data_IF_800563478722
#
_entry.id   IF_800563478722
#
_cell.length_a   1.000
_cell.length_b   1.000
_cell.length_c   1.000
_cell.angle_alpha   90.00
_cell.angle_beta   90.00
_cell.angle_gamma   90.00
#
_symmetry.space_group_name_H-M   'P 1'
#
loop_
_entity.id
_entity.type
_entity.pdbx_description
1 polymer ?
#
# COMPACT_ATOMS: atom_id res chain seq x y z
N UNK A 1 78.85 -36.88 -18.89
CA UNK A 1 78.20 -36.46 -17.46
C UNK A 1 76.77 -35.73 -18.33
N UNK A 2 75.95 -36.18 -17.50
CA UNK A 2 74.56 -35.61 -17.91
C UNK A 2 73.61 -34.50 -16.99
N UNK A 3 74.48 -33.25 -16.88
CA UNK A 3 73.45 -31.72 -16.25
C UNK A 3 72.00 -32.80 -16.23
N UNK A 4 71.19 -33.03 -15.28
CA UNK A 4 69.99 -32.84 -14.65
C UNK A 4 69.21 -31.68 -14.56
N UNK A 5 68.92 -31.16 -15.24
CA UNK A 5 67.70 -29.57 -14.78
C UNK A 5 66.21 -30.26 -14.17
N UNK A 6 66.10 -30.45 -12.79
CA UNK A 6 64.87 -29.66 -11.80
C UNK A 6 64.73 -28.88 -12.37
N UNK A 7 62.89 -28.97 -13.19
CA UNK A 7 62.29 -28.41 -13.24
C UNK A 7 61.33 -28.11 -11.97
N UNK A 8 61.16 -27.08 -11.06
CA UNK A 8 60.84 -26.66 -9.84
C UNK A 8 59.32 -25.75 -10.54
N UNK A 9 58.09 -26.72 -10.25
CA UNK A 9 57.04 -26.42 -10.31
C UNK A 9 56.54 -25.76 -9.16
N UNK A 10 56.24 -24.83 -8.98
CA UNK A 10 55.36 -24.24 -7.48
C UNK A 10 53.89 -23.52 -8.30
N UNK A 11 53.16 -24.23 -8.68
CA UNK A 11 51.64 -23.51 -8.77
C UNK A 11 51.42 -23.20 -7.28
N UNK A 12 51.80 -21.77 -6.91
CA UNK A 12 50.86 -20.83 -5.64
C UNK A 12 49.63 -20.90 -6.27
N UNK A 13 48.38 -22.11 -5.85
CA UNK A 13 47.30 -21.83 -6.09
C UNK A 13 46.63 -20.73 -4.57
N UNK A 14 46.88 -20.25 -4.22
CA UNK A 14 46.26 -19.33 -3.22
C UNK A 14 44.33 -19.30 -3.88
N UNK A 15 44.20 -20.69 -3.14
CA UNK A 15 42.27 -20.63 -3.25
C UNK A 15 41.62 -19.85 -1.96
N UNK A 16 41.60 -18.68 -1.61
CA UNK A 16 40.79 -17.48 -0.87
C UNK A 16 39.44 -18.49 -1.07
N UNK A 17 38.98 -19.10 -0.35
CA UNK A 17 37.45 -19.61 -0.22
C UNK A 17 36.82 -18.44 0.90
N UNK A 18 36.04 -17.66 -0.05
CA UNK A 18 35.29 -16.02 0.31
C UNK A 18 34.16 -17.39 0.60
N UNK A 19 34.00 -17.60 2.07
CA UNK A 19 32.49 -18.22 2.30
C UNK A 19 31.89 -17.22 2.54
N UNK A 20 31.22 -16.93 1.45
CA UNK A 20 29.92 -15.98 1.81
C UNK A 20 29.10 -16.51 2.30
N UNK A 21 29.26 -16.72 3.95
CA UNK A 21 27.75 -17.03 4.54
C UNK A 21 26.66 -15.79 4.25
N UNK A 22 25.69 -16.10 3.31
CA UNK A 22 24.96 -15.59 3.08
C UNK A 22 24.33 -16.43 4.34
N UNK A 23 23.85 -15.50 5.29
CA UNK A 23 23.28 -15.12 6.26
C UNK A 23 21.72 -14.57 5.91
N UNK A 24 20.85 -15.31 5.19
CA UNK A 24 19.67 -15.21 4.75
C UNK A 24 18.59 -14.76 5.65
N UNK A 25 18.90 -13.47 5.88
CA UNK A 25 18.00 -12.62 7.08
C UNK A 25 16.36 -13.42 5.90
N UNK A 26 15.97 -13.67 7.15
CA UNK A 26 14.47 -14.04 6.39
C UNK A 26 14.00 -12.78 6.13
N UNK A 27 14.22 -12.39 4.59
CA UNK A 27 13.05 -10.73 4.16
C UNK A 27 12.08 -11.39 4.35
N UNK A 28 10.97 -10.45 5.44
CA UNK A 28 9.89 -10.65 5.57
C UNK A 28 9.06 -10.38 3.95
N UNK A 29 8.41 -11.00 4.06
CA UNK A 29 7.46 -10.89 2.46
C UNK A 29 6.38 -10.09 2.19
N UNK A 30 6.13 -9.43 1.33
CA UNK A 30 6.05 -8.33 0.81
C UNK A 30 5.01 -7.94 1.50
N UNK A 31 4.22 -6.98 2.47
CA UNK A 31 2.45 -6.66 2.59
C UNK A 31 1.82 -6.85 1.38
N UNK A 32 0.60 -7.64 1.58
CA UNK A 32 -0.41 -7.72 0.46
C UNK A 32 -1.94 -6.93 0.66
N UNK A 33 -2.39 -7.12 1.89
CA UNK A 33 -2.90 -6.20 2.56
C UNK A 33 -3.36 -5.84 3.76
N UNK A 34 -3.93 -4.63 4.03
CA UNK A 34 -4.35 -4.92 5.35
C UNK A 34 -5.35 -4.21 5.85
N UNK A 35 -6.11 -4.63 7.09
CA UNK A 35 -7.82 -4.41 7.50
C UNK A 35 -7.66 -2.65 8.24
N UNK A 36 -8.82 -2.24 7.89
CA UNK A 36 -8.58 -1.08 8.41
C UNK A 36 -10.33 -0.97 9.19
N UNK A 37 -10.35 -0.22 10.56
CA UNK A 37 -11.78 0.16 10.62
C UNK A 37 -12.02 1.13 11.94
N UNK A 38 -13.03 1.88 11.72
CA UNK A 38 -13.32 3.14 11.68
C UNK A 38 -12.49 3.09 13.28
N UNK A 39 -12.09 3.92 14.28
CA UNK A 39 -11.76 4.03 16.10
C UNK A 39 -12.86 4.11 16.39
N UNK A 40 -12.90 4.53 17.53
CA UNK A 40 -14.28 4.57 18.51
C UNK A 40 -14.70 6.10 18.35
N UNK A 41 -16.12 5.99 17.98
CA UNK A 41 -16.63 7.53 18.14
C UNK A 41 -15.84 8.19 16.60
N UNK A 42 -15.62 7.57 15.79
CA UNK A 42 -15.04 8.16 14.70
C UNK A 42 -15.53 7.48 13.24
N UNK A 43 -16.54 8.26 12.83
CA UNK A 43 -17.53 8.02 11.78
C UNK A 43 -17.20 8.70 10.57
N UNK A 44 -17.57 8.08 9.15
CA UNK A 44 -18.02 8.96 8.17
C UNK A 44 -19.02 9.43 8.30
N UNK A 45 -18.88 11.06 7.64
CA UNK A 45 -20.03 11.82 7.73
C UNK A 45 -20.59 12.57 6.72
N UNK A 46 -21.58 12.25 5.88
CA UNK A 46 -22.27 12.65 4.98
C UNK A 46 -23.22 13.99 5.34
N UNK A 47 -23.22 15.47 4.80
CA UNK A 47 -24.04 16.07 4.63
C UNK A 47 -24.64 16.13 3.56
N UNK A 48 -26.41 16.71 4.00
CA UNK A 48 -26.74 16.96 2.79
C UNK A 48 -26.36 18.22 1.46
N UNK A 49 -26.47 17.92 0.36
CA UNK A 49 -26.03 18.29 -1.11
C UNK A 49 -25.64 17.16 -0.96
N UNK A 50 -24.30 16.23 -0.87
CA UNK A 50 -23.90 15.61 -1.48
C UNK A 50 -21.99 15.91 -1.22
N UNK A 51 -21.86 16.04 0.04
CA UNK A 51 -20.39 16.30 1.16
C UNK A 51 -20.38 15.38 1.97
N UNK A 52 -18.90 14.70 2.30
CA UNK A 52 -19.05 14.21 3.27
C UNK A 52 -17.34 13.79 3.41
N UNK A 53 -16.98 13.36 5.02
CA UNK A 53 -15.77 13.56 5.50
C UNK A 53 -15.43 12.37 6.46
N UNK A 54 -14.34 11.72 6.37
CA UNK A 54 -14.41 10.72 7.84
C UNK A 54 -13.93 12.22 9.24
N UNK A 55 -14.75 12.50 10.43
CA UNK A 55 -14.86 12.68 11.75
C UNK A 55 -13.48 12.60 12.38
N UNK A 56 -12.94 13.65 12.77
CA UNK A 56 -11.44 13.43 13.88
C UNK A 56 -12.51 13.22 14.87
N UNK A 57 -11.03 12.98 15.97
CA UNK A 57 -11.63 12.60 17.13
C UNK A 57 -11.41 14.07 17.92
N UNK A 58 -12.30 14.21 18.90
CA UNK A 58 -11.86 15.42 19.68
C UNK A 58 -10.55 15.65 20.39
N UNK A 59 -9.43 16.37 19.87
CA UNK A 59 -8.20 16.30 20.62
C UNK A 59 -7.58 15.13 20.20
N UNK A 60 -7.47 14.36 19.30
CA UNK A 60 -6.57 13.54 18.27
C UNK A 60 -6.81 13.38 16.81
N UNK A 61 -6.42 12.90 16.45
CA UNK A 61 -6.10 12.38 14.83
C UNK A 61 -5.99 11.22 14.56
N UNK A 62 -6.85 10.49 14.94
CA UNK A 62 -6.52 8.84 14.70
C UNK A 62 -8.14 8.71 14.34
N UNK A 63 -8.56 8.44 13.01
CA UNK A 63 -10.00 8.26 12.12
C UNK A 63 -9.81 6.48 12.00
N UNK A 64 -8.73 6.12 11.88
CA UNK A 64 -8.79 4.63 11.99
C UNK A 64 -7.76 3.94 12.73
N UNK A 65 -8.27 2.89 12.90
CA UNK A 65 -6.88 1.55 13.49
C UNK A 65 -6.81 0.23 12.06
N UNK A 66 -5.47 0.09 12.46
CA UNK A 66 -5.51 -1.32 11.28
C UNK A 66 -5.51 -2.61 12.29
N UNK A 67 -6.05 -3.07 11.86
CA UNK A 67 -7.00 -4.51 12.74
C UNK A 67 -6.37 -6.22 12.12
N UNK A 68 -5.79 -5.63 10.71
CA UNK A 68 -5.54 -6.55 10.31
C UNK A 68 -4.40 -6.80 9.25
N UNK A 69 -3.60 -7.25 9.33
CA UNK A 69 -2.68 -7.81 8.40
C UNK A 69 -2.03 -9.22 7.22
N UNK A 70 -2.14 -8.95 6.13
CA UNK A 70 -1.76 -10.00 5.35
C UNK A 70 0.00 -9.86 4.79
N UNK A 71 0.87 -10.80 4.57
CA UNK A 71 2.22 -10.70 4.51
C UNK A 71 2.66 -9.75 5.69
N UNK A 72 4.19 -8.88 4.99
CA UNK A 72 5.07 -8.23 5.72
C UNK A 72 5.30 -8.95 7.35
N UNK A 73 5.93 -8.05 8.29
CA UNK A 73 6.06 -8.51 9.51
C UNK A 73 5.31 -8.28 10.67
N UNK A 74 4.01 -7.86 10.27
CA UNK A 74 3.09 -7.81 11.30
C UNK A 74 3.17 -6.07 12.11
N UNK A 75 3.89 -5.41 11.50
CA UNK A 75 4.67 -4.25 12.10
C UNK A 75 3.73 -3.34 12.36
N UNK A 76 2.32 -3.33 11.31
CA UNK A 76 1.14 -2.36 10.79
C UNK A 76 -0.24 -2.67 12.54
N UNK A 77 -0.04 -4.02 12.85
CA UNK A 77 -1.53 -4.34 13.36
C UNK A 77 -1.31 -3.54 14.80
N UNK A 78 -2.73 -2.59 15.12
CA UNK A 78 -2.73 -1.60 16.28
C UNK A 78 -2.19 -0.72 15.48
N UNK A 79 -1.62 0.11 14.51
CA UNK A 79 -1.48 1.19 14.23
C UNK A 79 -2.63 1.91 14.17
N UNK A 80 -2.92 3.41 14.45
CA UNK A 80 -3.69 4.26 14.11
C UNK A 80 -3.08 5.21 12.91
N UNK A 81 -4.07 6.23 11.84
CA UNK A 81 -4.19 6.63 10.87
C UNK A 81 -5.05 7.78 10.87
N UNK A 82 -4.79 8.80 9.87
CA UNK A 82 -5.95 9.83 9.27
C UNK A 82 -6.32 9.61 7.67
N UNK A 83 -7.34 9.84 7.91
CA UNK A 83 -8.34 10.12 6.30
C UNK A 83 -8.72 11.44 6.50
N UNK A 84 -8.22 12.34 5.99
CA UNK A 84 -8.20 13.54 5.94
C UNK A 84 -8.78 14.10 5.03
N UNK A 85 -9.70 15.33 4.72
CA UNK A 85 -9.82 15.87 3.46
C UNK A 85 -11.79 16.15 3.15
N UNK A 86 -11.83 16.58 2.14
CA UNK A 86 -13.50 16.93 2.33
C UNK A 86 -13.66 16.61 0.31
N UNK A 87 -14.65 15.21 0.72
CA UNK A 87 -15.15 14.63 -0.62
C UNK A 87 -16.76 14.85 -1.16
N UNK A 88 -16.76 15.22 -2.69
CA UNK A 88 -18.13 15.87 -2.99
C UNK A 88 -18.50 14.90 -3.86
N UNK A 89 -20.05 14.43 -3.97
CA UNK A 89 -20.63 14.03 -5.35
C UNK A 89 -21.69 14.65 -5.82
N UNK A 90 -22.33 14.77 -7.06
CA UNK A 90 -23.72 15.05 -7.62
C UNK A 90 -24.66 14.47 -6.88
N UNK A 91 -25.56 15.33 -7.05
CA UNK A 91 -26.85 14.32 -7.11
C UNK A 91 -27.12 13.17 -7.89
N UNK A 92 -27.32 11.68 -7.45
CA UNK A 92 -27.44 10.67 -7.95
C UNK A 92 -28.68 10.51 -8.87
N UNK A 93 -29.78 11.27 -8.53
CA UNK A 93 -30.87 11.25 -9.77
C UNK A 93 -31.52 9.46 -9.63
N UNK A 94 -31.46 8.95 -8.76
CA UNK A 94 -31.56 7.19 -9.20
C UNK A 94 -30.37 6.41 -9.80
N UNK A 95 -28.94 6.92 -9.97
CA UNK A 95 -28.28 6.25 -10.22
C UNK A 95 -27.45 5.39 -9.31
N UNK A 96 -26.95 3.98 -9.67
CA UNK A 96 -26.37 3.11 -8.15
C UNK A 96 -24.88 3.69 -8.22
N UNK A 97 -23.96 4.67 -9.00
CA UNK A 97 -22.92 4.93 -8.66
C UNK A 97 -22.88 6.63 -9.37
N UNK A 98 -22.13 6.84 -8.90
CA UNK A 98 -21.35 8.57 -8.50
C UNK A 98 -20.28 8.81 -8.48
N UNK A 99 -19.63 9.72 -9.70
CA UNK A 99 -17.92 10.20 -9.13
C UNK A 99 -17.89 11.18 -7.80
N UNK A 100 -17.12 11.31 -7.38
CA UNK A 100 -16.46 11.30 -5.95
C UNK A 100 -15.75 12.94 -6.80
N UNK A 101 -15.28 14.18 -6.44
CA UNK A 101 -14.53 14.95 -6.15
C UNK A 101 -13.64 15.09 -5.23
N UNK A 102 -12.15 15.22 -4.88
CA UNK A 102 -11.79 15.09 -3.41
C UNK A 102 -10.82 16.95 -3.59
N UNK A 103 -10.95 17.41 -2.31
CA UNK A 103 -10.32 18.51 -1.73
C UNK A 103 -9.22 18.02 -0.55
N UNK A 104 -8.34 18.24 -0.79
CA UNK A 104 -7.12 17.89 0.25
C UNK A 104 -7.17 16.55 0.89
N UNK A 105 -7.23 15.83 -0.09
CA UNK A 105 -7.12 14.23 -0.04
C UNK A 105 -5.94 14.18 1.25
N UNK A 106 -5.69 13.50 2.68
CA UNK A 106 -4.49 12.74 2.66
C UNK A 106 -4.68 11.36 3.73
N UNK A 107 -3.88 10.51 3.28
CA UNK A 107 -3.55 9.39 4.51
C UNK A 107 -2.76 9.22 4.89
N UNK A 108 -2.54 9.17 6.30
CA UNK A 108 -1.70 8.69 7.19
C UNK A 108 -1.74 7.77 8.10
N UNK A 109 -0.47 6.98 8.71
CA UNK A 109 -0.44 5.41 9.42
C UNK A 109 0.82 6.22 10.12
N UNK A 110 0.64 6.95 11.72
CA UNK A 110 1.46 6.37 12.73
C UNK A 110 2.50 5.39 13.51
N UNK A 111 3.52 5.16 13.40
CA UNK A 111 4.14 4.08 14.22
C UNK A 111 4.58 4.46 15.57
N UNK A 112 4.49 5.44 16.03
CA UNK A 112 4.77 6.34 17.03
C UNK A 112 5.92 6.96 17.36
N UNK A 113 6.74 7.02 16.44
CA UNK A 113 7.66 7.75 16.27
C UNK A 113 7.79 8.65 14.46
N UNK A 114 7.45 8.20 13.36
CA UNK A 114 7.69 8.76 12.14
C UNK A 114 5.99 8.64 11.40
N UNK A 115 5.41 9.13 10.68
CA UNK A 115 4.06 9.31 10.01
C UNK A 115 4.20 8.73 8.16
N UNK A 116 3.98 7.63 8.43
CA UNK A 116 3.81 7.12 6.27
C UNK A 116 2.46 7.99 5.91
N UNK A 117 2.38 8.76 4.75
CA UNK A 117 1.83 10.18 4.51
C UNK A 117 1.06 9.56 2.90
N UNK A 118 0.08 10.06 2.23
CA UNK A 118 0.03 9.35 1.19
C UNK A 118 -1.30 10.33 0.50
N UNK A 119 -1.13 11.35 -0.97
CA UNK A 119 -2.37 11.48 -1.42
C UNK A 119 -3.70 10.81 -1.44
N UNK A 120 -4.70 11.26 -1.28
CA UNK A 120 -5.88 10.55 -1.20
C UNK A 120 -6.93 10.95 -2.66
N UNK A 121 -7.38 10.26 -3.37
CA UNK A 121 -7.88 10.69 -4.21
C UNK A 121 -9.55 9.62 -4.27
N UNK A 122 -10.43 9.62 -3.94
CA UNK A 122 -11.84 9.11 -4.23
C UNK A 122 -12.21 8.89 -5.44
N UNK A 123 -12.73 8.08 -6.14
CA UNK A 123 -13.20 8.11 -7.50
C UNK A 123 -14.70 8.26 -7.56
N UNK A 124 -15.13 7.04 -6.57
CA UNK A 124 -16.81 6.39 -7.21
C UNK A 124 -17.42 6.41 -5.95
N UNK A 125 -18.69 6.31 -5.54
CA UNK A 125 -19.59 5.78 -4.48
C UNK A 125 -20.27 5.00 -5.26
N UNK A 126 -20.73 3.81 -5.03
CA UNK A 126 -21.81 3.15 -5.44
C UNK A 126 -22.58 2.13 -4.46
N UNK A 127 -23.31 2.01 -5.56
CA UNK A 127 -24.55 1.63 -4.31
C UNK A 127 -24.40 -0.02 -4.44
N UNK A 128 -24.63 -1.19 -3.20
CA UNK A 128 -24.22 -2.09 -3.18
C UNK A 128 -26.05 -2.22 -2.89
N UNK A 129 -26.44 -3.55 -4.12
CA UNK A 129 -27.97 -3.70 -4.14
C UNK A 129 -28.39 -5.12 -2.88
N UNK A 130 -29.34 -4.93 -2.24
CA UNK A 130 -30.02 -6.66 -1.67
C UNK A 130 -29.88 -5.58 -0.39
N UNK A 131 -30.32 -7.18 0.91
CA UNK A 131 -30.38 -6.78 1.87
C UNK A 131 -29.33 -6.73 3.02
N UNK A 132 -28.22 -6.71 2.53
CA UNK A 132 -26.83 -6.72 3.18
C UNK A 132 -26.21 -5.03 2.42
N UNK A 133 -26.73 -4.46 1.51
CA UNK A 133 -26.25 -3.36 0.44
C UNK A 133 -26.45 -2.49 1.56
N UNK A 134 -26.04 -1.51 0.58
CA UNK A 134 -24.70 -0.09 1.35
C UNK A 134 -24.20 0.60 0.49
N UNK A 135 -23.59 1.75 0.72
CA UNK A 135 -22.59 2.47 0.00
C UNK A 135 -21.45 2.08 -0.12
N UNK A 136 -20.32 1.86 -1.18
CA UNK A 136 -19.00 1.40 -0.99
C UNK A 136 -18.41 2.41 -1.94
N UNK A 137 -17.42 3.10 -1.65
CA UNK A 137 -16.27 3.99 -2.14
C UNK A 137 -15.07 3.43 -2.21
N UNK A 138 -14.58 3.78 -3.30
CA UNK A 138 -13.13 3.67 -3.62
C UNK A 138 -12.30 4.63 -3.73
N UNK A 139 -11.17 4.18 -2.69
CA UNK A 139 -10.55 5.17 -2.77
C UNK A 139 -8.65 5.03 -3.44
N UNK A 140 -8.44 5.75 -3.85
CA UNK A 140 -6.88 5.58 -4.34
C UNK A 140 -5.74 6.60 -3.66
N UNK A 141 -4.56 5.96 -3.38
CA UNK A 141 -3.54 6.58 -2.34
C UNK A 141 -2.99 6.89 -3.80
N UNK A 142 -2.18 7.97 -3.59
CA UNK A 142 -0.96 7.91 -4.54
C UNK A 142 0.40 9.43 -3.62
N UNK A 143 1.67 9.00 -4.45
CA UNK A 143 2.80 10.00 -3.55
C UNK A 143 3.28 9.56 -2.25
N UNK A 144 2.65 7.99 -2.24
CA UNK A 144 3.01 7.71 -1.00
C UNK A 144 4.62 7.86 -0.01
N UNK A 145 5.07 8.25 0.96
CA UNK A 145 6.44 8.34 1.69
C UNK A 145 6.39 8.53 2.98
N UNK A 146 7.73 7.77 3.63
CA UNK A 146 7.65 7.61 4.84
C UNK A 146 9.16 7.55 4.87
N UNK A 147 9.77 8.05 6.04
CA UNK A 147 11.32 8.27 6.32
C UNK A 147 11.64 7.60 7.65
N UNK A 148 10.29 6.65 8.74
CA UNK A 148 10.95 5.84 9.62
C UNK A 148 11.78 4.36 9.08
N UNK A 149 11.41 3.89 10.47
CA UNK A 149 11.67 2.46 10.35
C UNK A 149 11.09 0.75 10.93
N UNK A 150 10.02 1.38 10.32
CA UNK A 150 9.06 0.27 10.35
C UNK A 150 8.65 -0.25 9.26
N UNK A 151 9.18 -1.87 9.20
CA UNK A 151 9.56 -2.07 7.69
C UNK A 151 8.57 -2.82 7.20
N UNK A 152 7.09 -2.23 7.31
CA UNK A 152 6.26 -2.64 6.52
C UNK A 152 5.53 -1.55 6.02
N UNK A 153 5.73 -0.24 6.88
CA UNK A 153 5.63 0.90 5.92
C UNK A 153 6.62 1.37 5.26
N UNK A 154 7.54 0.97 5.57
CA UNK A 154 8.83 1.41 4.55
C UNK A 154 8.63 0.21 3.16
N UNK A 155 8.13 -0.85 3.03
CA UNK A 155 7.79 -1.65 2.26
C UNK A 155 6.44 -0.74 1.14
N UNK A 156 5.34 -0.28 2.11
CA UNK A 156 4.51 0.12 1.72
C UNK A 156 4.92 1.51 0.77
N UNK A 157 5.76 2.29 1.71
CA UNK A 157 5.82 3.75 0.43
C UNK A 157 7.17 3.38 -0.87
N UNK A 158 7.75 2.31 -0.35
CA UNK A 158 8.56 2.04 -1.79
C UNK A 158 7.78 1.31 -2.66
N UNK A 159 6.44 1.33 -2.50
CA UNK A 159 5.75 1.01 -4.16
C UNK A 159 4.76 2.37 -4.72
N UNK A 160 5.80 2.98 -4.90
CA UNK A 160 5.28 4.19 -5.57
C UNK A 160 3.76 4.49 -6.48
N UNK A 161 4.20 2.93 -7.16
CA UNK A 161 3.05 3.10 -8.47
C UNK A 161 1.99 2.24 -8.58
N UNK A 162 2.07 1.29 -7.35
CA UNK A 162 0.44 0.29 -7.07
C UNK A 162 -0.47 1.57 -6.27
N UNK A 163 -1.98 1.40 -7.09
CA UNK A 163 -3.35 1.83 -6.61
C UNK A 163 -3.77 0.92 -5.24
N UNK A 164 -3.45 1.83 -3.87
CA UNK A 164 -4.16 1.15 -2.40
C UNK A 164 -5.56 1.82 -2.74
N UNK A 165 -6.37 0.53 -2.74
CA UNK A 165 -7.47 0.91 -2.70
C UNK A 165 -8.19 0.48 -1.46
N UNK A 166 -8.91 1.23 -0.64
CA UNK A 166 -9.48 1.07 0.30
C UNK A 166 -11.22 0.83 -0.28
N UNK A 167 -12.24 -0.23 -0.18
CA UNK A 167 -13.33 -0.24 -0.06
C UNK A 167 -14.10 0.21 1.33
N UNK A 168 -14.74 0.88 1.54
CA UNK A 168 -15.58 1.44 2.68
C UNK A 168 -16.77 1.03 2.95
N UNK A 169 -17.76 0.70 3.50
CA UNK A 169 -19.19 0.03 3.61
C UNK A 169 -19.84 0.88 4.67
N UNK A 170 -20.88 1.57 4.13
CA UNK A 170 -21.58 2.40 4.95
C UNK A 170 -23.48 1.81 5.27
N UNK A 171 -23.23 1.47 6.36
CA UNK A 171 -24.47 1.13 6.77
C UNK A 171 -25.35 -0.21 5.83
N UNK A 172 -26.68 -0.73 6.40
CA UNK A 172 -27.44 -1.44 5.61
C UNK A 172 -28.47 -0.79 5.12
N UNK A 173 -28.86 -0.85 3.93
CA UNK A 173 -30.55 -0.69 3.29
C UNK A 173 -29.74 1.01 3.10
N UNK A 174 -28.53 1.60 3.01
CA UNK A 174 -28.40 2.96 2.22
C UNK A 174 -28.45 3.42 1.18
N UNK A 175 -29.23 4.20 0.32
CA UNK A 175 -29.37 4.66 -1.10
C UNK A 175 -28.62 5.85 -0.70
N UNK A 176 -27.78 6.26 -1.88
CA UNK A 176 -26.93 7.16 -1.98
C UNK A 176 -27.71 8.28 -2.43
N UNK A 177 -29.43 8.59 -3.23
CA UNK A 177 -30.18 9.10 -3.17
C UNK A 177 -30.53 9.84 -1.76
N UNK A 178 -30.51 8.88 -1.01
CA UNK A 178 -31.02 9.16 0.88
C UNK A 178 -29.60 9.85 1.44
N UNK A 179 -28.71 9.26 1.45
CA UNK A 179 -27.43 10.28 1.69
C UNK A 179 -27.42 11.69 0.93
N UNK A 180 -27.20 11.99 -0.05
CA UNK A 180 -27.13 13.18 -0.87
C UNK A 180 -28.67 13.83 -0.33
N UNK A 181 -29.85 13.71 -0.38
CA UNK A 181 -30.84 13.96 0.66
C UNK A 181 -30.49 14.57 2.04
N UNK A 182 -30.69 13.37 2.68
CA UNK A 182 -30.30 13.55 4.49
C UNK A 182 -29.10 13.63 5.07
N UNK A 183 -28.29 13.40 4.37
CA UNK A 183 -26.95 12.80 5.14
C UNK A 183 -26.75 11.53 5.71
N UNK A 184 -26.04 11.67 6.91
CA UNK A 184 -25.87 10.45 8.46
C UNK A 184 -24.47 10.37 8.45
N UNK A 185 -24.57 10.04 9.62
CA UNK A 185 -22.98 9.44 10.73
C UNK A 185 -22.96 7.86 10.14
N UNK A 186 -22.03 7.18 9.67
CA UNK A 186 -21.73 6.20 10.20
C UNK A 186 -20.54 5.90 10.24
N UNK A 187 -20.55 3.77 10.78
CA UNK A 187 -19.28 3.47 11.11
C UNK A 187 -18.70 2.80 9.93
N UNK A 188 -17.38 2.34 10.11
CA UNK A 188 -17.10 2.46 8.19
C UNK A 188 -15.77 1.15 8.55
N UNK A 189 -15.30 0.44 7.52
CA UNK A 189 -14.27 -0.59 7.33
C UNK A 189 -13.73 -0.54 6.14
N UNK A 190 -12.54 -1.22 5.91
CA UNK A 190 -12.02 -1.44 4.36
C UNK A 190 -10.77 -2.27 4.73
N UNK A 191 -10.65 -2.70 3.71
CA UNK A 191 -9.19 -3.61 3.39
C UNK A 191 -8.54 -2.43 2.70
N UNK A 192 -6.85 -2.21 2.83
CA UNK A 192 -6.42 -1.82 2.14
C UNK A 192 -5.65 -3.16 0.89
N UNK A 193 -5.80 -2.84 -0.71
CA UNK A 193 -5.09 -4.19 -1.16
C UNK A 193 -3.91 -2.92 -1.81
N UNK A 194 -2.16 -3.70 -1.68
CA UNK A 194 -1.14 -3.63 -2.58
C UNK A 194 -1.43 -4.60 -3.85
N UNK A 195 -1.43 -4.21 -4.65
CA UNK A 195 -1.35 -4.69 -5.77
C UNK A 195 0.01 -4.98 -6.30
N UNK A 196 0.23 -6.33 -6.46
CA UNK A 196 1.80 -6.75 -6.90
C UNK A 196 1.96 -6.11 -7.93
N UNK A 197 3.54 -5.14 -7.39
CA UNK A 197 3.91 -4.71 -8.95
C UNK A 197 4.05 -6.25 -9.83
N UNK A 198 4.11 -5.80 -11.01
CA UNK A 198 4.20 -6.84 -12.06
C UNK A 198 5.63 -7.45 -11.95
N UNK A 199 5.93 -9.02 -11.95
CA UNK A 199 6.88 -9.58 -12.01
C UNK A 199 7.72 -9.26 -13.04
N UNK A 200 7.54 -8.38 -14.40
CA UNK A 200 8.14 -8.13 -15.39
C UNK A 200 9.12 -7.10 -15.14
N UNK A 201 9.01 -6.44 -13.62
CA UNK A 201 10.41 -5.65 -13.12
C UNK A 201 11.26 -5.91 -13.08
N UNK A 202 11.37 -7.53 -12.55
CA UNK A 202 12.60 -8.41 -12.09
C UNK A 202 13.59 -9.27 -13.14
N UNK A 203 12.30 -10.04 -14.09
CA UNK A 203 12.66 -10.59 -15.14
C UNK A 203 13.11 -9.73 -16.36
N UNK A 204 13.11 -8.09 -16.37
CA UNK A 204 13.54 -7.62 -17.60
C UNK A 204 14.81 -6.61 -16.67
N UNK A 205 15.42 -6.49 -15.14
CA UNK A 205 16.57 -6.73 -14.53
C UNK A 205 17.33 -7.84 -14.79
N UNK A 206 17.15 -8.85 -15.01
CA UNK A 206 17.81 -10.20 -15.02
C UNK A 206 18.01 -10.52 -16.42
N UNK A 207 17.17 -10.15 -17.23
CA UNK A 207 17.10 -10.17 -18.81
C UNK A 207 18.58 -9.34 -19.04
N UNK A 208 18.69 -7.92 -18.71
CA UNK A 208 19.45 -6.90 -18.93
C UNK A 208 20.82 -7.49 -18.57
N UNK A 209 20.98 -8.13 -16.96
CA UNK A 209 22.18 -8.80 -16.74
C UNK A 209 22.36 -9.80 -17.72
N UNK A 210 21.77 -11.00 -18.30
CA UNK A 210 21.84 -11.98 -18.95
C UNK A 210 22.37 -11.49 -19.66
N UNK A 211 22.23 -10.69 -21.14
CA UNK A 211 22.77 -9.86 -22.70
C UNK A 211 24.29 -8.71 -21.80
N UNK A 212 23.96 -8.19 -20.84
CA UNK A 212 25.22 -7.60 -20.57
C UNK A 212 26.39 -9.05 -20.67
N UNK A 213 26.19 -10.26 -20.01
CA UNK A 213 27.16 -10.86 -19.66
C UNK A 213 27.76 -11.27 -21.16
N UNK A 214 26.96 -11.89 -21.63
CA UNK A 214 26.55 -12.39 -23.04
C UNK A 214 27.23 -11.70 -23.95
N UNK A 215 27.51 -10.44 -24.20
CA UNK A 215 28.07 -9.51 -25.25
C UNK A 215 29.35 -9.08 -24.45
N UNK A 216 29.59 -9.16 -23.50
CA UNK A 216 31.38 -9.55 -23.54
C UNK A 216 31.99 -10.34 -23.64
N UNK A 217 31.13 -11.86 -24.16
CA UNK A 217 31.68 -12.68 -24.38
C UNK A 217 31.96 -13.07 -25.78
N UNK A 218 31.15 -12.37 -26.76
CA UNK A 218 31.15 -11.83 -28.06
C UNK A 218 32.42 -10.99 -28.55
N UNK A 219 32.79 -10.17 -27.84
CA UNK A 219 33.56 -8.85 -28.01
C UNK A 219 35.32 -9.29 -27.85
N UNK A 220 35.26 -10.96 -27.61
CA UNK A 220 36.42 -11.44 -27.50
C UNK A 220 37.00 -12.84 -28.75
N UNK A 221 36.05 -12.49 -29.54
CA UNK A 221 36.55 -13.24 -30.70
C UNK A 221 36.60 -12.39 -32.03
#
# INVERSE_FOLDING_TARGET
MFKRKTLTGVFAALAIGAVMSVHGEAKAGPVMSFNLSNAVDQEVVFSPGGSFRFEDETGGNDDFQITGQTGGTGGLLGLFGDLDGTFTFADPAGASSVAVATSGGEFTVNDGTDVLTADMVIFTLEELGGPFGGVLGEILFTSTTYAGSNADLLDIASRIDSPLSISFQVGTGVELDDLFNSGGSFSYSGTVMLVPVPATVAIFGLGLFGLGLASRRFSRA
#
